data_IF_141645084844
#
_entry.id   IF_141645084844
#
_cell.length_a   1.000
_cell.length_b   1.000
_cell.length_c   1.000
_cell.angle_alpha   90.00
_cell.angle_beta   90.00
_cell.angle_gamma   90.00
#
_symmetry.space_group_name_H-M   'P 1'
#
loop_
_entity.id
_entity.type
_entity.pdbx_description
1 polymer ?
2 non-polymer ?
3 water ?
#
# COMPACT_ATOMS: atom_id res chain seq x y z
N UNK A 1 5.52 15.09 6.07
CA UNK A 1 6.79 15.83 6.20
C UNK A 1 7.76 15.55 5.05
N UNK A 2 9.02 15.91 5.26
CA UNK A 2 10.07 15.69 4.28
C UNK A 2 10.77 14.43 4.75
N UNK A 3 10.93 13.49 3.84
CA UNK A 3 11.55 12.22 4.18
C UNK A 3 12.69 11.94 3.17
N UNK A 4 13.93 11.79 3.66
CA UNK A 4 15.03 11.46 2.76
C UNK A 4 15.05 9.96 2.48
N UNK A 5 15.90 9.56 1.54
CA UNK A 5 15.95 8.17 1.11
C UNK A 5 17.17 7.36 1.54
N UNK A 6 17.90 7.88 2.52
CA UNK A 6 19.08 7.20 3.04
C UNK A 6 18.69 5.84 3.64
N UNK A 7 17.48 5.73 4.15
CA UNK A 7 16.99 4.45 4.66
C UNK A 7 15.65 4.19 3.95
N UNK A 8 15.11 2.98 4.08
CA UNK A 8 13.81 2.71 3.48
C UNK A 8 12.74 3.62 4.04
N UNK A 9 11.87 4.16 3.15
CA UNK A 9 10.77 5.06 3.56
C UNK A 9 9.56 4.26 4.15
N UNK A 10 9.72 3.80 5.39
CA UNK A 10 8.69 3.02 6.09
C UNK A 10 7.84 3.91 6.97
N UNK A 11 6.54 3.71 6.94
CA UNK A 11 5.63 4.51 7.74
C UNK A 11 4.64 3.60 8.47
N UNK A 12 3.97 4.16 9.47
CA UNK A 12 2.99 3.39 10.20
C UNK A 12 1.64 3.65 9.57
N UNK A 13 0.89 2.59 9.36
CA UNK A 13 -0.43 2.75 8.80
C UNK A 13 -1.43 2.01 9.69
N UNK A 14 -2.67 2.48 9.67
CA UNK A 14 -3.73 1.83 10.43
C UNK A 14 -4.79 1.47 9.39
N UNK A 15 -5.12 0.19 9.37
CA UNK A 15 -6.08 -0.34 8.44
C UNK A 15 -6.80 -1.53 9.09
N UNK A 16 -8.13 -1.44 9.09
CA UNK A 16 -9.00 -2.48 9.64
C UNK A 16 -8.83 -2.71 11.13
N UNK A 17 -8.56 -1.63 11.87
CA UNK A 17 -8.33 -1.71 13.30
C UNK A 17 -6.93 -2.16 13.71
N UNK A 18 -6.08 -2.52 12.73
CA UNK A 18 -4.70 -3.02 12.99
C UNK A 18 -3.58 -2.05 12.62
N UNK A 19 -2.50 -2.12 13.39
CA UNK A 19 -1.34 -1.26 13.14
C UNK A 19 -0.30 -2.02 12.34
N UNK A 20 0.23 -1.38 11.30
CA UNK A 20 1.23 -2.03 10.49
C UNK A 20 2.24 -1.04 9.97
N UNK A 21 3.36 -1.56 9.48
CA UNK A 21 4.39 -0.70 8.89
C UNK A 21 4.29 -0.95 7.38
N UNK A 22 4.53 0.09 6.59
CA UNK A 22 4.45 -0.03 5.13
C UNK A 22 5.50 0.87 4.46
N UNK A 23 5.93 0.46 3.27
CA UNK A 23 6.93 1.16 2.49
C UNK A 23 6.25 2.15 1.51
N UNK A 24 6.65 3.43 1.53
CA UNK A 24 6.07 4.39 0.58
C UNK A 24 6.80 4.12 -0.72
N UNK A 25 6.08 3.61 -1.71
CA UNK A 25 6.71 3.21 -2.95
C UNK A 25 6.24 3.93 -4.22
N UNK A 26 7.03 4.88 -4.69
CA UNK A 26 6.64 5.63 -5.90
C UNK A 26 6.63 4.79 -7.17
N UNK A 27 7.28 3.64 -7.13
CA UNK A 27 7.32 2.79 -8.28
C UNK A 27 6.21 1.74 -8.32
N UNK A 28 5.24 1.83 -7.40
CA UNK A 28 4.12 0.88 -7.38
C UNK A 28 2.83 1.58 -7.79
N UNK A 29 2.14 1.06 -8.80
CA UNK A 29 0.90 1.72 -9.16
C UNK A 29 -0.10 1.48 -8.02
N UNK A 30 -0.07 0.26 -7.47
CA UNK A 30 -1.02 -0.15 -6.43
C UNK A 30 -0.47 -0.35 -5.02
N UNK A 31 -1.39 -0.45 -4.08
CA UNK A 31 -1.03 -0.67 -2.69
C UNK A 31 -1.26 -2.16 -2.47
N UNK A 32 -0.26 -2.85 -1.97
CA UNK A 32 -0.42 -4.27 -1.70
C UNK A 32 0.08 -4.62 -0.30
N UNK A 33 -0.80 -5.27 0.48
CA UNK A 33 -0.49 -5.65 1.85
C UNK A 33 -0.34 -7.15 2.06
N UNK A 34 0.56 -7.54 2.98
CA UNK A 34 0.78 -8.96 3.33
C UNK A 34 -0.57 -9.49 3.78
N UNK A 35 -0.79 -10.80 3.62
CA UNK A 35 -2.06 -11.43 4.01
C UNK A 35 -2.66 -10.91 5.33
N UNK A 36 -3.91 -10.46 5.26
CA UNK A 36 -4.56 -9.94 6.43
C UNK A 36 -6.07 -10.12 6.33
N UNK A 37 -6.72 -10.11 7.49
CA UNK A 37 -8.16 -10.25 7.55
C UNK A 37 -8.70 -8.87 7.34
N UNK A 38 -9.42 -8.74 6.24
CA UNK A 38 -10.03 -7.50 5.88
C UNK A 38 -11.46 -7.92 5.66
N UNK A 39 -12.41 -7.04 5.94
CA UNK A 39 -13.80 -7.43 5.73
C UNK A 39 -14.38 -6.78 4.47
N UNK A 40 -15.40 -7.43 3.89
CA UNK A 40 -16.06 -6.92 2.70
C UNK A 40 -16.00 -7.85 1.50
N UNK A 41 -16.51 -7.38 0.35
CA UNK A 41 -16.49 -8.17 -0.90
C UNK A 41 -15.20 -7.87 -1.67
N UNK A 42 -14.87 -8.72 -2.63
CA UNK A 42 -13.65 -8.54 -3.43
C UNK A 42 -13.64 -9.34 -4.73
N UNK A 43 -12.72 -8.96 -5.62
CA UNK A 43 -12.54 -9.63 -6.91
C UNK A 43 -11.09 -10.12 -6.97
N UNK A 44 -10.85 -11.31 -7.52
CA UNK A 44 -9.44 -11.75 -7.58
C UNK A 44 -8.67 -10.92 -8.61
N UNK A 45 -7.35 -10.84 -8.48
CA UNK A 45 -6.58 -10.04 -9.42
C UNK A 45 -5.20 -10.62 -9.46
N UNK A 46 -4.44 -10.23 -10.47
CA UNK A 46 -3.07 -10.72 -10.62
C UNK A 46 -2.20 -9.48 -10.80
N UNK A 47 -1.11 -9.34 -10.04
CA UNK A 47 -0.25 -8.17 -10.23
C UNK A 47 1.15 -8.62 -10.51
N UNK A 48 1.93 -7.75 -11.13
CA UNK A 48 3.30 -8.11 -11.44
C UNK A 48 4.36 -7.12 -11.00
N UNK A 49 5.57 -7.65 -10.82
CA UNK A 49 6.70 -6.84 -10.43
C UNK A 49 7.98 -7.51 -10.91
N UNK A 50 9.11 -7.14 -10.32
CA UNK A 50 10.37 -7.76 -10.69
C UNK A 50 10.32 -9.12 -10.00
N UNK A 51 10.42 -10.16 -10.81
CA UNK A 51 10.36 -11.50 -10.28
C UNK A 51 9.15 -12.26 -10.84
N UNK A 52 8.15 -11.55 -11.35
CA UNK A 52 6.99 -12.23 -11.89
C UNK A 52 5.66 -11.70 -11.41
N UNK A 53 4.67 -12.58 -11.31
CA UNK A 53 3.33 -12.16 -10.91
C UNK A 53 2.76 -12.93 -9.71
N UNK A 54 1.90 -12.27 -8.94
CA UNK A 54 1.24 -12.90 -7.79
C UNK A 54 -0.26 -12.67 -7.88
N UNK A 55 -1.03 -13.53 -7.22
CA UNK A 55 -2.48 -13.39 -7.19
C UNK A 55 -2.86 -12.71 -5.86
N UNK A 56 -3.67 -11.66 -5.94
CA UNK A 56 -4.11 -10.92 -4.75
C UNK A 56 -5.64 -10.68 -4.80
N UNK A 57 -6.22 -10.21 -3.69
CA UNK A 57 -7.64 -9.93 -3.68
C UNK A 57 -7.78 -8.44 -3.62
N UNK A 58 -8.71 -7.90 -4.38
CA UNK A 58 -8.89 -6.49 -4.39
C UNK A 58 -10.13 -6.00 -3.65
N UNK A 59 -9.89 -5.13 -2.67
CA UNK A 59 -10.91 -4.50 -1.84
C UNK A 59 -10.95 -3.04 -2.19
N UNK A 60 -12.14 -2.54 -2.47
CA UNK A 60 -12.29 -1.14 -2.83
C UNK A 60 -12.84 -0.34 -1.68
N UNK A 61 -12.56 0.96 -1.68
CA UNK A 61 -13.01 1.85 -0.62
C UNK A 61 -12.63 1.37 0.76
N UNK A 62 -11.34 1.14 0.99
CA UNK A 62 -10.91 0.71 2.31
C UNK A 62 -10.31 1.95 2.94
N UNK A 63 -10.60 2.15 4.21
CA UNK A 63 -10.08 3.31 4.91
C UNK A 63 -8.70 2.96 5.48
N UNK A 64 -7.69 3.79 5.23
CA UNK A 64 -6.35 3.54 5.76
C UNK A 64 -5.86 4.85 6.32
N UNK A 65 -5.19 4.82 7.46
CA UNK A 65 -4.64 6.05 7.99
C UNK A 65 -3.14 5.92 7.81
N UNK A 66 -2.58 6.72 6.91
CA UNK A 66 -1.14 6.68 6.63
C UNK A 66 -0.57 7.87 7.34
N UNK A 67 0.30 7.63 8.32
CA UNK A 67 0.84 8.72 9.13
C UNK A 67 -0.42 9.41 9.70
N UNK A 68 -0.56 10.72 9.51
CA UNK A 68 -1.76 11.36 10.05
C UNK A 68 -2.96 11.52 9.13
N UNK A 69 -2.83 11.10 7.88
CA UNK A 69 -3.90 11.28 6.92
C UNK A 69 -4.73 10.06 6.64
N UNK A 70 -6.04 10.28 6.62
CA UNK A 70 -6.98 9.22 6.30
C UNK A 70 -7.22 9.26 4.78
N UNK A 71 -7.36 8.09 4.17
CA UNK A 71 -7.60 7.98 2.75
C UNK A 71 -8.45 6.74 2.53
N UNK A 72 -9.22 6.74 1.46
CA UNK A 72 -10.07 5.62 1.08
C UNK A 72 -9.69 5.28 -0.35
N UNK A 73 -9.35 4.02 -0.56
CA UNK A 73 -8.95 3.58 -1.87
C UNK A 73 -8.89 2.08 -1.86
N UNK A 74 -8.42 1.56 -2.97
CA UNK A 74 -8.28 0.14 -3.20
C UNK A 74 -7.03 -0.39 -2.59
N UNK A 75 -7.12 -1.58 -2.03
CA UNK A 75 -5.97 -2.17 -1.41
C UNK A 75 -5.98 -3.59 -1.91
N UNK A 76 -4.83 -4.06 -2.34
CA UNK A 76 -4.69 -5.43 -2.81
C UNK A 76 -4.09 -6.24 -1.68
N UNK A 77 -4.66 -7.40 -1.43
CA UNK A 77 -4.13 -8.24 -0.38
C UNK A 77 -3.74 -9.56 -1.03
N UNK A 78 -2.52 -9.99 -0.75
CA UNK A 78 -2.01 -11.21 -1.31
C UNK A 78 -0.64 -11.48 -0.72
N UNK A 79 0.10 -12.43 -1.30
CA UNK A 79 1.44 -12.83 -0.85
C UNK A 79 2.65 -11.93 -1.05
N UNK A 80 2.48 -10.61 -1.03
CA UNK A 80 3.65 -9.74 -1.16
C UNK A 80 4.59 -9.92 0.04
N UNK A 81 5.90 -9.81 -0.18
CA UNK A 81 6.82 -9.97 0.95
C UNK A 81 6.70 -8.85 2.01
N UNK A 82 6.43 -7.62 1.55
CA UNK A 82 6.29 -6.47 2.45
C UNK A 82 5.10 -5.60 2.05
N UNK A 83 4.53 -4.86 3.00
CA UNK A 83 3.41 -3.96 2.70
C UNK A 83 3.93 -2.76 1.90
N UNK A 84 3.34 -2.46 0.74
CA UNK A 84 3.80 -1.30 0.01
C UNK A 84 2.62 -0.36 -0.26
N UNK A 85 2.85 0.93 -0.04
CA UNK A 85 1.82 1.95 -0.30
C UNK A 85 2.16 2.50 -1.68
N UNK A 86 1.28 2.24 -2.64
CA UNK A 86 1.49 2.68 -4.01
C UNK A 86 0.88 4.04 -4.36
N UNK A 87 1.07 4.47 -5.61
CA UNK A 87 0.60 5.77 -6.06
C UNK A 87 -0.90 6.00 -5.91
N UNK A 88 -1.73 4.97 -6.01
CA UNK A 88 -3.16 5.20 -5.85
C UNK A 88 -3.46 5.85 -4.49
N UNK A 89 -2.64 5.58 -3.47
CA UNK A 89 -2.85 6.24 -2.17
C UNK A 89 -1.93 7.44 -1.95
N UNK A 90 -0.71 7.38 -2.51
CA UNK A 90 0.27 8.47 -2.35
C UNK A 90 -0.28 9.79 -2.89
N UNK A 91 -1.04 9.74 -3.98
CA UNK A 91 -1.64 10.98 -4.48
C UNK A 91 -2.64 11.53 -3.45
N UNK A 92 -3.39 10.64 -2.77
CA UNK A 92 -4.38 11.05 -1.76
C UNK A 92 -3.80 11.80 -0.56
N UNK A 93 -2.55 11.53 -0.21
CA UNK A 93 -1.97 12.22 0.91
C UNK A 93 -1.08 13.38 0.44
N UNK A 94 -1.15 13.67 -0.86
CA UNK A 94 -0.40 14.78 -1.43
C UNK A 94 1.08 14.56 -1.55
N UNK A 95 1.49 13.31 -1.58
CA UNK A 95 2.89 12.99 -1.67
C UNK A 95 3.60 13.37 -3.00
N UNK A 96 4.74 14.06 -2.92
CA UNK A 96 5.51 14.42 -4.11
C UNK A 96 7.01 14.07 -3.94
N UNK A 97 7.71 13.90 -5.05
CA UNK A 97 9.15 13.62 -5.03
C UNK A 97 9.80 14.98 -5.29
N UNK A 98 10.98 15.22 -4.72
CA UNK A 98 11.65 16.51 -4.91
C UNK A 98 13.15 16.37 -4.90
N UNK A 99 13.82 17.09 -5.79
CA UNK A 99 15.28 17.07 -5.87
C UNK A 99 15.85 18.27 -6.67
X LIG B 1 11.40 -4.80 -6.21
X LIG B 1 11.95 -4.01 -5.46
X LIG B 1 13.33 -3.76 -5.38
X LIG B 1 14.33 -4.04 -6.47
X LIG B 1 15.67 -3.59 -5.93
X LIG B 1 13.96 -3.24 -7.72
X LIG B 1 14.34 -5.54 -6.77
X LIG B 1 11.31 -3.19 -4.55
X LIG B 1 9.94 -3.41 -4.09
X LIG B 1 8.94 -2.38 -4.70
X LIG B 1 9.49 -1.08 -4.64
X LIG B 1 9.85 -3.31 -2.56
X LIG B 1 10.63 -4.36 -1.82
X LIG B 1 12.02 -4.37 -1.85
X LIG B 1 9.97 -5.35 -1.10
X LIG B 1 12.74 -5.34 -1.17
X LIG B 1 10.68 -6.32 -0.41
X LIG B 1 12.06 -6.32 -0.45
X LIG B 1 8.60 -2.73 -6.17
X LIG B 1 8.59 -1.51 -6.99
X LIG B 1 8.16 -1.70 -8.38
X LIG B 1 7.02 -2.71 -8.58
X LIG B 1 7.24 -3.91 -8.64
X LIG B 1 9.35 -2.10 -9.25
X LIG B 1 8.97 -2.45 -10.67
X LIG B 1 9.51 -3.57 -11.28
X LIG B 1 8.06 -1.67 -11.38
X LIG B 1 9.15 -3.92 -12.57
X LIG B 1 7.69 -2.00 -12.67
X LIG B 1 8.23 -3.14 -13.27
X LIG B 1 5.79 -2.20 -8.70
X LIG B 1 4.61 -3.04 -8.90
X LIG B 1 3.69 -2.42 -9.95
X LIG B 1 3.55 -1.20 -10.02
X LIG B 1 3.89 -3.22 -7.56
X LIG B 1 2.61 -4.02 -7.59
X LIG B 1 1.45 -3.21 -8.11
X LIG B 1 1.45 -1.98 -7.91
X LIG B 1 0.52 -3.81 -8.71
X LIG B 1 3.08 -3.26 -10.77
X LIG B 1 2.18 -2.77 -11.80
X LIG B 1 0.88 -3.55 -11.91
X LIG B 1 0.86 -4.77 -11.75
X LIG B 1 2.91 -2.74 -13.14
X LIG B 1 3.57 -4.04 -13.51
X LIG B 1 2.84 -5.06 -14.10
X LIG B 1 4.93 -4.23 -13.29
X LIG B 1 3.46 -6.25 -14.47
X LIG B 1 5.55 -5.42 -13.65
X LIG B 1 4.82 -6.43 -14.24
X LIG B 1 -0.21 -2.85 -12.20
#
# INVERSE_FOLDING_TARGET
>A
PQITLWQRPLVTIKIGGQLKEALLDTGADDTVLEEMSLPGRWKPKMIGGIGGFIKVRQYDQILIEICGHKVIGTVLVGPTPTNVIGRNLLTQIGCTLNF
>B hetero
1 0ZT O1 C O2 CT C1 C2 C3 N CA C4 OS CB CG CD1 CD2 CE1 CE2 CZ CM N1 CA1 C5 O CB1 CG1 CD11 CD21 CE11 CE21 CZ1 N2 CA2 C6 O3 CB2 CG2 CD OE1 OE2 N3 CA3 C7 O4 CB3 CG3 CD12 CD22 CE12 CE22 CZ2 N4
#
